data_IF_436640324500
#
_entry.id   IF_436640324500
#
_cell.length_a   1.000
_cell.length_b   1.000
_cell.length_c   1.000
_cell.angle_alpha   90.00
_cell.angle_beta   90.00
_cell.angle_gamma   90.00
#
_symmetry.space_group_name_H-M   'P 1'
#
loop_
_entity.id
_entity.type
_entity.pdbx_description
1 polymer ?
#
# COMPACT_ATOMS: atom_id res chain seq x y z
N UNK A 1 7.39 -14.36 21.12
CA UNK A 1 8.34 -14.69 20.03
C UNK A 1 8.63 -12.87 19.36
N UNK A 2 9.58 -12.79 18.95
CA UNK A 2 9.73 -11.28 18.60
C UNK A 2 9.02 -11.39 16.78
N UNK A 3 8.50 -10.71 16.42
CA UNK A 3 7.91 -10.37 15.16
C UNK A 3 7.95 -8.98 14.54
N UNK A 4 8.27 -9.44 13.57
CA UNK A 4 8.82 -7.50 12.97
C UNK A 4 8.17 -6.99 11.64
N UNK A 5 7.19 -6.36 10.90
CA UNK A 5 6.61 -5.60 9.65
C UNK A 5 7.99 -5.34 8.82
N UNK A 6 8.49 -6.44 8.21
CA UNK A 6 9.79 -6.29 7.07
C UNK A 6 9.65 -5.39 6.09
N UNK A 7 10.47 -4.90 5.29
CA UNK A 7 10.88 -3.49 4.29
C UNK A 7 10.12 -4.32 3.20
N UNK A 8 9.21 -3.21 2.47
CA UNK A 8 8.87 -3.81 1.37
C UNK A 8 10.10 -4.53 0.20
N UNK A 9 11.65 -3.95 0.42
CA UNK A 9 12.54 -4.91 -0.67
C UNK A 9 13.44 -6.60 0.12
N UNK A 10 12.24 -6.87 1.39
CA UNK A 10 12.47 -8.17 1.59
C UNK A 10 12.39 -9.01 0.65
N UNK A 11 12.95 -10.00 0.48
CA UNK A 11 12.29 -11.51 -0.18
C UNK A 11 11.16 -11.61 0.03
N UNK A 12 10.45 -11.65 -1.26
CA UNK A 12 8.44 -12.02 -1.21
C UNK A 12 8.45 -13.07 -2.11
N UNK A 13 7.59 -13.86 -1.34
CA UNK A 13 6.90 -14.95 -1.86
C UNK A 13 6.61 -14.32 -3.48
N UNK A 14 5.22 -13.79 -2.86
CA UNK A 14 4.59 -13.60 -4.40
C UNK A 14 4.30 -11.60 -3.56
N UNK A 15 3.43 -11.38 -5.17
CA UNK A 15 2.49 -9.92 -5.16
C UNK A 15 0.79 -10.69 -5.45
N UNK A 16 -0.07 -9.96 -4.96
CA UNK A 16 -1.55 -10.25 -5.02
C UNK A 16 -1.73 -8.78 -5.84
N UNK A 17 -2.67 -8.91 -6.93
CA UNK A 17 -3.32 -8.15 -7.79
C UNK A 17 -5.04 -8.45 -7.25
N UNK A 18 -5.58 -7.56 -7.20
CA UNK A 18 -7.28 -7.93 -7.35
C UNK A 18 -7.51 -7.12 -8.61
N UNK A 19 -7.82 -8.52 -9.59
CA UNK A 19 -8.36 -7.84 -11.32
C UNK A 19 -9.25 -6.83 -11.67
N UNK A 20 -9.29 -6.39 -12.01
CA UNK A 20 -10.49 -5.27 -12.81
C UNK A 20 -11.50 -5.96 -13.78
N UNK A 21 -12.46 -5.39 -13.12
CA UNK A 21 -13.83 -6.22 -13.73
C UNK A 21 -15.19 -5.64 -13.92
N UNK A 22 -15.98 -5.58 -15.11
CA UNK A 22 -17.58 -5.03 -15.20
C UNK A 22 -18.11 -4.52 -14.01
N UNK A 23 -17.97 -4.93 -12.47
CA UNK A 23 -18.57 -4.41 -11.89
C UNK A 23 -17.90 -3.45 -10.49
N UNK A 24 -16.49 -2.63 -11.27
CA UNK A 24 -16.01 -1.81 -10.67
C UNK A 24 -15.74 -0.74 -11.09
N UNK A 25 -15.62 0.51 -10.87
CA UNK A 25 -15.77 1.78 -11.13
C UNK A 25 -14.86 1.89 -12.55
N UNK A 26 -13.71 1.06 -13.14
CA UNK A 26 -13.53 0.02 -14.22
C UNK A 26 -14.17 0.06 -15.34
N UNK A 27 -15.82 -0.26 -15.10
CA UNK A 27 -16.63 -0.38 -16.19
C UNK A 27 -16.06 0.01 -17.24
N UNK A 28 -16.17 1.23 -17.58
CA UNK A 28 -16.12 2.31 -18.80
C UNK A 28 -14.67 2.37 -19.51
N UNK A 29 -13.75 1.95 -18.51
CA UNK A 29 -11.94 1.84 -19.66
C UNK A 29 -11.67 0.72 -19.00
N UNK A 30 -12.35 -0.59 -19.19
CA UNK A 30 -11.92 -1.91 -18.72
C UNK A 30 -10.84 -3.22 -19.71
N UNK A 31 -10.64 -1.68 -20.70
CA UNK A 31 -10.20 -2.37 -22.02
C UNK A 31 -8.39 -2.33 -21.48
N UNK A 32 -8.23 -0.26 -21.23
CA UNK A 32 -7.31 -0.06 -21.17
C UNK A 32 -6.48 -0.16 -19.57
N UNK A 33 -7.71 -0.64 -18.43
CA UNK A 33 -6.86 -1.02 -17.59
C UNK A 33 -6.25 -2.51 -17.51
N UNK A 34 -7.24 -2.80 -18.07
CA UNK A 34 -6.68 -4.83 -18.10
C UNK A 34 -5.08 -5.01 -18.72
N UNK A 35 -5.11 -3.86 -19.99
CA UNK A 35 -3.72 -3.97 -20.52
C UNK A 35 -2.59 -3.13 -19.74
N UNK A 36 -2.87 -2.28 -19.17
CA UNK A 36 -2.06 -2.06 -17.71
C UNK A 36 -1.72 -3.19 -16.76
N UNK A 37 -2.85 -4.03 -16.40
CA UNK A 37 -2.60 -5.20 -15.62
C UNK A 37 -2.28 -6.21 -16.12
N UNK A 38 -2.13 -6.76 -17.54
CA UNK A 38 -1.42 -7.66 -18.00
C UNK A 38 0.29 -7.44 -17.88
N UNK A 39 0.36 -6.07 -18.27
CA UNK A 39 1.66 -5.18 -18.19
C UNK A 39 2.19 -5.35 -16.67
N UNK A 40 1.53 -5.12 -16.04
CA UNK A 40 2.13 -5.80 -14.14
C UNK A 40 2.20 -6.89 -14.25
N UNK A 41 1.34 -7.99 -14.28
CA UNK A 41 1.31 -8.96 -14.47
C UNK A 41 2.19 -10.10 -14.68
N UNK A 42 2.41 -9.23 -15.88
CA UNK A 42 3.85 -9.94 -16.82
C UNK A 42 5.39 -9.78 -15.84
N UNK A 43 5.44 -8.83 -15.82
CA UNK A 43 6.74 -8.43 -14.86
C UNK A 43 6.75 -9.12 -13.72
N UNK A 44 5.95 -9.10 -12.71
CA UNK A 44 5.45 -10.24 -11.41
C UNK A 44 5.88 -11.14 -11.63
N UNK A 45 4.78 -11.72 -12.96
CA UNK A 45 5.16 -13.48 -12.95
C UNK A 45 6.60 -13.66 -13.85
N UNK A 46 7.17 -13.25 -14.15
CA UNK A 46 8.62 -13.10 -14.83
C UNK A 46 9.71 -13.82 -13.31
N UNK A 47 9.27 -12.94 -12.49
CA UNK A 47 10.57 -13.30 -11.13
C UNK A 47 9.76 -13.79 -10.09
N UNK A 48 8.64 -13.71 -9.65
CA UNK A 48 7.96 -14.22 -8.84
C UNK A 48 6.63 -14.62 -8.84
N UNK A 49 6.16 -15.68 -7.90
CA UNK A 49 4.93 -15.78 -7.44
C UNK A 49 3.55 -14.35 -7.53
N UNK A 50 2.45 -14.84 -8.63
CA UNK A 50 1.85 -13.50 -8.99
C UNK A 50 0.20 -13.91 -8.13
N UNK A 51 -0.43 -14.01 -7.57
CA UNK A 51 -1.75 -14.04 -6.95
C UNK A 51 -2.85 -13.28 -7.20
N UNK A 52 -3.66 -13.66 -7.88
CA UNK A 52 -4.31 -13.17 -8.39
C UNK A 52 -6.18 -12.94 -8.11
N UNK A 53 -6.62 -12.33 -7.45
CA UNK A 53 -7.98 -12.62 -6.50
C UNK A 53 -9.26 -11.48 -8.00
N UNK A 54 -10.29 -12.49 -8.18
CA UNK A 54 -11.22 -12.08 -9.86
C UNK A 54 -12.22 -12.98 -9.14
N UNK A 55 -13.18 -12.17 -9.43
CA UNK A 55 -15.00 -13.08 -9.50
C UNK A 55 -14.92 -14.38 -10.51
N UNK A 56 -14.21 -13.69 -11.01
CA UNK A 56 -14.14 -14.67 -12.77
C UNK A 56 -12.93 -14.89 -13.17
N UNK A 57 -12.50 -15.73 -12.33
CA UNK A 57 -10.27 -16.21 -12.44
C UNK A 57 -10.57 -16.89 -13.40
N UNK A 58 -10.88 -17.66 -14.11
CA UNK A 58 -11.29 -18.95 -15.22
C UNK A 58 -11.02 -17.69 -16.59
N UNK A 59 -11.45 -16.50 -16.86
CA UNK A 59 -11.64 -15.32 -17.71
C UNK A 59 -10.44 -14.93 -17.50
N UNK A 60 -9.80 -14.45 -16.63
CA UNK A 60 -8.08 -14.03 -16.30
C UNK A 60 -7.08 -14.77 -16.90
N UNK A 61 -7.71 -16.11 -16.53
CA UNK A 61 -6.70 -16.97 -16.89
C UNK A 61 -6.33 -17.36 -18.82
N UNK A 62 -7.56 -17.12 -19.31
CA UNK A 62 -7.51 -17.56 -20.34
C UNK A 62 -7.08 -16.29 -21.40
N UNK A 63 -7.23 -14.80 -20.66
CA UNK A 63 -6.53 -13.59 -21.35
C UNK A 63 -5.06 -13.61 -21.02
N UNK A 64 -4.71 -14.06 -19.78
CA UNK A 64 -2.65 -14.12 -19.69
C UNK A 64 -2.67 -15.20 -20.32
N UNK A 65 -3.19 -16.29 -20.67
CA UNK A 65 -2.68 -17.59 -21.25
C UNK A 65 -2.29 -16.91 -23.04
N UNK A 66 -3.46 -15.74 -23.36
CA UNK A 66 -3.04 -15.18 -24.40
C UNK A 66 -1.94 -14.69 -25.03
N UNK A 67 -1.43 -13.99 -23.71
CA UNK A 67 -0.46 -12.44 -23.45
C UNK A 67 0.91 -12.86 -22.90
N UNK A 68 0.75 -14.17 -22.32
CA UNK A 68 2.32 -14.25 -21.32
C UNK A 68 3.06 -15.27 -21.27
N UNK A 69 4.02 -15.24 -21.75
CA UNK A 69 5.09 -16.35 -21.98
C UNK A 69 4.62 -17.80 -20.85
N UNK A 70 4.93 -18.72 -21.34
CA UNK A 70 4.35 -20.23 -20.56
C UNK A 70 5.57 -20.14 -19.12
N UNK A 71 6.77 -19.53 -18.40
CA UNK A 71 7.54 -19.34 -18.15
C UNK A 71 6.96 -18.26 -16.85
N UNK A 72 5.86 -17.10 -16.91
CA UNK A 72 5.14 -16.32 -16.32
C UNK A 72 4.09 -16.63 -15.81
N UNK A 73 3.30 -17.47 -17.39
CA UNK A 73 1.62 -18.54 -16.57
C UNK A 73 2.09 -19.56 -15.17
N UNK A 74 3.27 -20.15 -15.56
CA UNK A 74 3.87 -21.06 -14.24
C UNK A 74 3.73 -20.01 -12.67
N UNK A 75 4.33 -19.14 -12.79
CA UNK A 75 4.10 -18.49 -11.35
C UNK A 75 2.91 -17.60 -10.79
N UNK A 76 1.73 -18.21 -11.88
CA UNK A 76 0.48 -17.34 -11.58
C UNK A 76 -0.97 -18.39 -11.00
N UNK A 77 -1.64 -18.28 -9.51
CA UNK A 77 -2.49 -19.13 -9.01
C UNK A 77 -3.59 -17.72 -8.69
N UNK A 78 -4.66 -18.60 -8.68
CA UNK A 78 -5.69 -17.24 -9.52
C UNK A 78 -6.96 -18.03 -8.02
N UNK A 79 -7.50 -17.13 -7.39
CA UNK A 79 -8.46 -17.26 -6.25
C UNK A 79 -9.84 -16.56 -6.86
N UNK A 80 -11.06 -17.22 -6.85
CA UNK A 80 -12.13 -16.95 -6.90
C UNK A 80 -12.87 -16.42 -6.24
N UNK A 81 -12.67 -14.84 -6.14
CA UNK A 81 -13.23 -14.25 -4.72
C UNK A 81 -14.04 -13.04 -5.12
N UNK A 82 -15.16 -12.38 -5.01
CA UNK A 82 -15.72 -11.50 -5.50
C UNK A 82 -14.49 -9.97 -4.86
N UNK A 83 -14.82 -9.01 -5.48
CA UNK A 83 -14.01 -7.44 -4.92
C UNK A 83 -15.15 -6.55 -5.75
N UNK A 84 -15.20 -5.37 -4.81
CA UNK A 84 -16.22 -4.04 -5.33
C UNK A 84 -15.28 -3.50 -6.24
N UNK A 85 -13.65 -3.42 -5.58
CA UNK A 85 -12.58 -2.12 -6.36
C UNK A 85 -11.16 -3.69 -6.53
N UNK A 86 -10.27 -2.88 -7.15
CA UNK A 86 -9.15 -3.54 -7.12
C UNK A 86 -7.60 -2.80 -6.67
N UNK A 87 -7.87 -1.81 -5.57
CA UNK A 87 -6.60 -1.82 -5.21
C UNK A 87 -6.16 -2.61 -3.57
N UNK A 88 -5.50 -3.41 -4.24
CA UNK A 88 -5.17 -4.31 -3.75
C UNK A 88 -4.26 -4.32 -2.06
N UNK A 89 -3.43 -2.73 -2.80
CA UNK A 89 -2.70 -2.10 -1.47
C UNK A 89 -3.46 -2.26 -0.33
N UNK A 90 -4.91 -1.58 -0.39
CA UNK A 90 -5.04 -0.72 0.89
C UNK A 90 -6.33 -1.98 1.35
N UNK A 91 -6.87 -3.14 1.00
CA UNK A 91 -7.54 -4.03 1.43
C UNK A 91 -6.56 -5.57 2.07
N UNK A 92 -5.53 -5.68 1.46
CA UNK A 92 -5.13 -6.92 1.39
C UNK A 92 -3.91 -7.35 2.87
N UNK A 93 -3.73 -8.18 3.45
CA UNK A 93 -3.26 -8.73 4.23
C UNK A 93 -1.71 -7.61 4.42
N UNK A 94 -1.61 -6.71 5.62
CA UNK A 94 0.02 -6.76 5.92
C UNK A 94 0.31 -8.09 6.84
N UNK A 95 1.47 -7.98 6.32
CA UNK A 95 2.40 -9.35 7.22
C UNK A 95 3.98 -9.13 7.56
N UNK A 96 3.43 -9.48 9.02
CA UNK A 96 4.79 -9.65 9.76
C UNK A 96 5.47 -11.05 9.57
N UNK A 97 6.55 -11.01 9.74
CA UNK A 97 7.31 -12.31 10.27
C UNK A 97 7.90 -12.55 11.66
N UNK A 98 7.61 -13.85 11.74
CA UNK A 98 8.60 -13.93 13.32
C UNK A 98 9.79 -15.01 13.28
N UNK A 99 10.25 -14.68 14.28
CA UNK A 99 12.01 -15.30 14.18
C UNK A 99 11.65 -17.11 14.27
N UNK A 100 10.46 -17.96 14.81
CA UNK A 100 10.23 -18.53 14.15
C UNK A 100 10.17 -19.53 13.06
N UNK A 101 9.72 -18.36 11.67
CA UNK A 101 9.96 -18.80 10.85
C UNK A 101 8.30 -18.67 10.19
N UNK A 102 7.46 -18.27 10.96
CA UNK A 102 5.68 -18.21 10.97
C UNK A 102 5.76 -16.37 10.17
N UNK A 103 4.57 -16.62 9.43
CA UNK A 103 4.23 -15.61 9.50
C UNK A 103 2.56 -14.83 9.55
N UNK A 104 2.29 -13.83 10.36
CA UNK A 104 1.18 -13.30 10.64
C UNK A 104 0.51 -12.31 9.40
N UNK A 105 -0.34 -12.95 9.04
CA UNK A 105 -2.08 -12.14 8.13
C UNK A 105 -2.47 -11.97 8.68
N UNK A 106 -2.08 -10.38 8.89
CA UNK A 106 -3.30 -9.29 9.70
C UNK A 106 -4.38 -8.75 8.80
N UNK A 107 -5.48 -8.70 9.46
CA UNK A 107 -6.46 -8.67 8.58
C UNK A 107 -7.54 -7.55 8.99
N UNK A 108 -6.67 -6.36 8.68
CA UNK A 108 -7.23 -4.68 9.02
C UNK A 108 -8.83 -4.20 8.20
N UNK A 109 -9.33 -4.10 9.19
CA UNK A 109 -11.11 -2.94 8.23
C UNK A 109 -10.25 -2.21 7.26
N UNK A 110 -10.85 -2.64 5.96
CA UNK A 110 -11.17 -1.56 4.81
C UNK A 110 -12.25 -0.67 5.15
N UNK A 111 -12.33 0.38 4.96
CA UNK A 111 -14.10 1.23 4.91
C UNK A 111 -14.27 2.35 3.76
N UNK A 112 -13.28 2.27 2.56
CA UNK A 112 -13.20 2.55 1.74
C UNK A 112 -12.25 4.11 1.45
N UNK A 113 -11.71 4.28 2.43
CA UNK A 113 -10.71 6.01 2.71
C UNK A 113 -11.65 6.79 2.69
N UNK A 114 -12.43 6.16 4.35
CA UNK A 114 -13.36 6.78 5.25
C UNK A 114 -14.33 6.44 4.33
N UNK A 115 -15.28 6.06 4.14
CA UNK A 115 -16.76 5.71 3.52
C UNK A 115 -17.11 6.35 2.58
N UNK A 116 -16.04 6.34 1.52
CA UNK A 116 -16.23 7.17 0.66
C UNK A 116 -17.01 6.04 -0.66
N UNK A 117 -16.95 4.71 -0.52
CA UNK A 117 -17.04 4.57 -1.32
C UNK A 117 -17.73 2.75 -1.29
N UNK A 118 -18.14 1.99 -1.56
CA UNK A 118 -18.57 0.32 -0.93
C UNK A 118 -17.45 -0.21 -1.00
N UNK A 119 -17.14 -1.23 -0.17
CA UNK A 119 -16.15 -1.87 0.43
C UNK A 119 -16.48 -3.12 1.05
N UNK A 120 -17.93 -3.53 0.94
CA UNK A 120 -17.77 -4.87 1.87
C UNK A 120 -17.42 -6.12 0.80
N UNK A 121 -17.29 -6.33 -0.15
CA UNK A 121 -16.65 -7.46 -1.03
C UNK A 121 -14.79 -7.35 -0.46
N UNK A 122 -14.47 -6.25 -0.72
CA UNK A 122 -13.15 -5.90 -0.62
C UNK A 122 -12.71 -6.41 0.85
N UNK A 123 -13.38 -5.26 2.01
CA UNK A 123 -12.79 -5.93 3.16
C UNK A 123 -12.96 -7.46 3.82
N UNK A 124 -13.77 -8.19 2.84
CA UNK A 124 -14.39 -9.69 2.84
C UNK A 124 -12.90 -10.48 2.26
N UNK A 125 -12.14 -9.74 1.16
CA UNK A 125 -11.17 -10.85 0.69
C UNK A 125 -10.46 -11.64 1.27
N UNK A 126 -9.79 -10.64 2.63
CA UNK A 126 -8.52 -11.38 3.17
C UNK A 126 -9.34 -12.58 3.84
N UNK A 127 -9.91 -12.94 4.88
CA UNK A 127 -10.69 -14.22 4.69
C UNK A 127 -10.99 -15.48 4.50
N UNK A 128 -11.77 -14.92 2.85
CA UNK A 128 -12.17 -15.80 1.71
C UNK A 128 -10.59 -16.23 1.46
N UNK A 129 -9.32 -15.31 1.06
CA UNK A 129 -7.66 -15.59 0.49
C UNK A 129 -7.06 -16.45 1.26
N UNK A 130 -7.40 -16.34 2.41
CA UNK A 130 -7.00 -17.26 3.45
C UNK A 130 -7.54 -18.62 3.55
N UNK A 131 -8.56 -18.97 3.36
CA UNK A 131 -8.97 -20.28 3.23
C UNK A 131 -8.69 -20.65 1.98
N UNK A 132 -8.31 -20.15 1.31
CA UNK A 132 -7.97 -20.77 -0.11
C UNK A 132 -6.79 -21.22 -0.47
N UNK A 133 -5.79 -20.01 0.43
CA UNK A 133 -4.23 -20.11 -0.18
C UNK A 133 -3.49 -20.73 1.44
N UNK A 134 -3.83 -20.10 2.10
CA UNK A 134 -3.01 -19.73 3.78
C UNK A 134 -3.57 -21.31 4.78
N UNK A 135 -5.03 -21.64 4.42
CA UNK A 135 -5.18 -22.41 5.41
C UNK A 135 -4.88 -24.04 5.36
N UNK A 136 -3.98 -24.40 5.02
CA UNK A 136 -3.37 -25.84 4.56
C UNK A 136 -2.32 -25.71 5.55
N UNK A 137 -2.01 -24.60 6.23
CA UNK A 137 -0.65 -24.68 6.63
C UNK A 137 -0.81 -23.54 8.00
N UNK A 138 -1.19 -23.71 8.89
CA UNK A 138 -1.73 -22.36 9.52
C UNK A 138 -0.86 -22.16 10.34
N UNK A 139 0.27 -23.31 11.02
CA UNK A 139 1.51 -22.97 11.75
C UNK A 139 2.54 -22.12 10.78
N UNK A 140 2.73 -22.11 10.07
CA UNK A 140 3.43 -20.97 8.88
C UNK A 140 2.99 -20.03 8.76
N UNK A 141 1.38 -20.02 8.39
CA UNK A 141 0.75 -18.35 7.75
C UNK A 141 -0.59 -18.17 8.66
N UNK A 142 -0.31 -17.59 9.88
CA UNK A 142 -0.98 -17.39 11.26
C UNK A 142 -2.56 -15.98 10.57
N UNK A 143 -3.40 -16.44 10.83
CA UNK A 143 -4.67 -15.31 10.79
C UNK A 143 -4.55 -14.22 11.44
N UNK A 144 -4.43 -12.89 11.56
CA UNK A 144 -4.49 -12.25 12.70
C UNK A 144 -5.41 -11.21 12.29
N UNK A 145 -6.79 -11.67 13.28
CA UNK A 145 -8.14 -10.19 13.79
C UNK A 145 -7.57 -9.27 13.58
N UNK A 146 -8.17 -8.08 12.91
CA UNK A 146 -7.86 -6.56 13.45
C UNK A 146 -8.88 -6.46 13.02
N UNK A 147 -10.00 -6.61 12.67
CA UNK A 147 -11.24 -5.59 12.42
C UNK A 147 -11.60 -4.63 12.78
N UNK A 148 -11.62 -4.41 13.92
CA UNK A 148 -11.38 -3.72 15.07
C UNK A 148 -10.64 -2.10 14.69
N UNK A 149 -9.76 -2.20 13.86
CA UNK A 149 -9.09 -1.22 13.36
C UNK A 149 -8.79 -1.25 11.95
N UNK A 150 -9.86 0.17 11.73
CA UNK A 150 -9.09 0.87 10.13
C UNK A 150 -7.35 1.08 10.17
N UNK A 151 -7.08 0.39 9.13
CA UNK A 151 -5.55 0.61 8.53
C UNK A 151 -5.96 -0.06 6.72
N UNK A 152 -5.26 1.36 5.68
CA UNK A 152 -5.00 1.11 4.96
C UNK A 152 -3.69 0.53 4.32
N UNK A 153 -3.23 -0.30 3.77
CA UNK A 153 -1.34 -0.64 3.18
C UNK A 153 -0.53 0.40 2.72
N UNK A 154 -1.51 1.21 1.67
CA UNK A 154 -0.72 2.27 1.47
C UNK A 154 -0.85 3.50 2.41
N UNK A 155 -1.31 3.75 3.47
CA UNK A 155 -1.11 4.59 4.34
C UNK A 155 0.03 4.45 4.97
N UNK A 156 0.96 3.03 5.35
CA UNK A 156 2.37 2.83 6.17
C UNK A 156 3.01 2.56 5.18
N UNK A 157 4.84 2.71 5.87
CA UNK A 157 5.47 2.29 4.97
C UNK A 157 6.57 2.08 5.98
N UNK A 158 7.32 0.62 5.89
CA UNK A 158 8.11 0.27 7.05
C UNK A 158 9.94 0.18 6.20
N UNK A 159 10.61 0.78 7.29
CA UNK A 159 12.04 0.43 7.09
C UNK A 159 12.57 -1.15 7.14
N UNK A 160 11.59 -1.88 7.99
CA UNK A 160 12.18 -3.55 8.18
C UNK A 160 12.86 -3.48 9.96
N UNK A 161 13.36 -2.49 10.10
CA UNK A 161 13.98 -2.19 11.49
C UNK A 161 13.13 -1.59 12.57
N UNK A 162 11.59 -1.27 12.41
CA UNK A 162 10.80 -0.93 12.98
C UNK A 162 10.45 0.18 12.97
N UNK A 163 11.04 1.16 11.81
CA UNK A 163 10.31 2.31 11.55
C UNK A 163 9.26 2.78 10.96
N UNK A 164 8.20 3.25 11.49
CA UNK A 164 7.28 2.97 10.50
C UNK A 164 6.76 4.87 10.00
N UNK A 165 6.57 5.16 8.84
CA UNK A 165 6.62 6.62 7.75
C UNK A 165 5.14 6.42 7.87
N UNK A 166 4.27 7.38 8.02
CA UNK A 166 2.95 7.62 7.77
C UNK A 166 2.62 9.56 7.80
N UNK A 167 1.40 9.56 7.53
CA UNK A 167 1.06 10.68 7.16
C UNK A 167 -0.15 11.27 8.21
N UNK A 168 -0.13 12.43 8.98
CA UNK A 168 -1.19 12.58 10.02
C UNK A 168 -2.11 12.43 9.46
N UNK A 169 -2.64 13.37 7.78
CA UNK A 169 -3.50 13.82 7.15
C UNK A 169 -4.62 12.21 6.90
N UNK A 170 -3.99 11.56 7.10
CA UNK A 170 -5.04 9.91 7.05
C UNK A 170 -4.99 9.35 8.23
N UNK A 171 -4.17 8.59 8.92
CA UNK A 171 -4.17 8.11 10.28
C UNK A 171 -5.00 9.09 11.48
N UNK A 172 -4.60 10.35 11.38
CA UNK A 172 -5.26 10.86 12.59
C UNK A 172 -7.13 11.41 11.40
N UNK A 173 -7.26 10.92 10.59
CA UNK A 173 -8.83 11.61 10.07
C UNK A 173 -10.05 10.95 11.04
N UNK A 174 -11.06 11.57 11.04
CA UNK A 174 -11.88 11.07 12.12
C UNK A 174 -12.44 9.54 11.38
N UNK A 175 -12.39 9.69 10.07
CA UNK A 175 -12.92 9.02 9.06
C UNK A 175 -12.23 7.21 8.66
N UNK A 176 -11.32 7.65 9.69
CA UNK A 176 -10.46 6.17 9.93
C UNK A 176 -10.42 5.75 11.81
N UNK A 177 -11.58 6.33 12.05
CA UNK A 177 -11.28 5.98 13.92
C UNK A 177 -12.48 4.89 13.92
N UNK A 178 -11.67 4.05 15.04
CA UNK A 178 -12.51 2.69 15.19
C UNK A 178 -13.32 3.33 16.44
N UNK A 179 -14.59 2.22 16.83
CA UNK A 179 -15.15 2.52 17.72
C UNK A 179 -14.57 2.44 19.15
N UNK A 180 -13.02 1.88 19.33
CA UNK A 180 -12.38 2.36 20.50
C UNK A 180 -11.86 4.06 20.86
N UNK A 181 -11.82 4.68 20.42
CA UNK A 181 -11.94 5.66 20.49
C UNK A 181 -13.13 6.45 21.14
N UNK A 182 -14.47 6.35 20.53
CA UNK A 182 -15.88 6.65 20.51
C UNK A 182 -15.86 6.83 21.87
N UNK A 183 -15.45 5.03 22.65
CA UNK A 183 -15.63 4.94 23.72
C UNK A 183 -14.88 5.49 24.63
N UNK A 184 -14.13 6.24 24.54
CA UNK A 184 -12.74 6.85 25.06
C UNK A 184 -13.50 8.35 25.66
N UNK A 185 -13.60 9.12 24.51
CA UNK A 185 -13.92 10.09 24.40
C UNK A 185 -15.60 10.71 24.43
N UNK A 186 -16.26 10.27 24.43
CA UNK A 186 -17.80 10.08 24.72
C UNK A 186 -18.46 11.14 23.89
N UNK A 187 -17.88 11.67 22.85
CA UNK A 187 -18.23 12.26 21.77
C UNK A 187 -18.97 11.59 20.42
N UNK A 188 -20.26 11.69 20.43
CA UNK A 188 -21.37 11.37 19.41
C UNK A 188 -20.75 11.87 18.47
N UNK A 189 -20.00 12.09 17.22
CA UNK A 189 -20.02 12.13 15.96
C UNK A 189 -21.49 11.77 15.08
N UNK A 190 -22.49 12.36 14.91
CA UNK A 190 -23.40 12.58 13.70
C UNK A 190 -22.52 12.63 12.22
N UNK A 191 -22.65 11.96 11.38
CA UNK A 191 -22.50 11.67 10.18
C UNK A 191 -23.17 13.29 9.69
N UNK A 192 -22.24 13.74 8.65
CA UNK A 192 -22.57 14.99 8.16
C UNK A 192 -22.18 14.82 6.49
N UNK A 193 -23.01 14.43 5.86
CA UNK A 193 -22.94 13.52 4.76
C UNK A 193 -22.50 14.85 3.42
N UNK A 194 -21.21 15.11 3.24
CA UNK A 194 -20.91 15.83 1.99
C UNK A 194 -19.85 17.07 1.96
N UNK A 195 -19.60 17.51 2.91
CA UNK A 195 -17.96 18.51 2.76
C UNK A 195 -16.92 17.39 3.05
N UNK A 196 -15.69 18.15 1.97
CA UNK A 196 -14.39 17.67 2.34
C UNK A 196 -13.86 17.83 3.88
N UNK A 197 -13.38 17.18 4.49
CA UNK A 197 -12.96 16.88 5.69
C UNK A 197 -11.67 17.08 5.79
N UNK A 198 -12.53 18.73 6.67
CA UNK A 198 -10.99 19.64 7.03
C UNK A 198 -11.30 19.48 8.66
N UNK A 199 -11.09 18.01 9.28
CA UNK A 199 -11.21 17.83 10.93
C UNK A 199 -9.75 18.34 11.23
N UNK A 200 -8.74 17.68 10.77
CA UNK A 200 -7.79 18.04 11.18
C UNK A 200 -7.42 19.78 11.25
N UNK A 201 -7.58 20.30 10.48
CA UNK A 201 -6.90 21.92 10.18
C UNK A 201 -7.82 22.42 10.98
N UNK A 202 -8.79 21.64 11.96
CA UNK A 202 -9.79 22.55 12.96
C UNK A 202 -9.29 21.88 14.81
N UNK A 203 -7.98 21.21 14.46
CA UNK A 203 -7.66 20.83 15.73
C UNK A 203 -6.62 21.57 16.59
N UNK A 204 -6.39 21.74 17.95
CA UNK A 204 -5.41 22.49 18.49
C UNK A 204 -4.09 21.19 18.27
N UNK A 205 -2.81 22.01 18.03
CA UNK A 205 -1.24 21.41 18.53
C UNK A 205 -0.98 20.55 19.62
N UNK A 206 -2.17 20.49 20.90
CA UNK A 206 -2.54 19.44 22.10
C UNK A 206 -3.33 18.19 21.38
N UNK A 207 -4.22 18.61 20.96
CA UNK A 207 -5.22 17.32 20.31
C UNK A 207 -4.62 16.81 19.52
N UNK A 208 -4.06 17.35 18.36
CA UNK A 208 -2.96 16.33 17.27
C UNK A 208 -2.31 15.61 18.19
N UNK A 209 -1.18 16.25 18.74
CA UNK A 209 -0.12 15.45 19.88
C UNK A 209 -0.87 14.20 20.47
N UNK A 210 -1.86 14.60 20.53
CA UNK A 210 -2.36 13.52 21.93
C UNK A 210 -3.08 12.36 20.73
N UNK A 211 -3.29 12.83 19.62
CA UNK A 211 -4.04 11.88 18.66
C UNK A 211 -3.11 10.89 18.26
N UNK A 212 -1.39 11.38 17.51
CA UNK A 212 -0.43 11.08 17.35
C UNK A 212 -0.27 10.24 18.46
N UNK A 213 0.12 10.30 19.97
CA UNK A 213 -0.04 9.28 20.39
C UNK A 213 -0.68 8.21 20.54
N UNK A 214 -1.91 7.95 20.95
CA UNK A 214 -2.86 7.03 21.06
C UNK A 214 -2.57 6.52 19.58
N UNK A 215 -2.75 6.54 18.51
CA UNK A 215 -2.89 6.02 17.63
C UNK A 215 -1.30 5.45 17.10
N UNK A 216 -0.61 6.22 17.36
CA UNK A 216 1.05 5.81 17.18
C UNK A 216 1.67 4.48 17.92
N UNK A 217 0.89 5.01 19.04
CA UNK A 217 1.08 3.49 20.48
C UNK A 217 0.16 2.33 19.83
N UNK A 218 -0.96 2.49 19.01
CA UNK A 218 -1.95 1.32 18.73
C UNK A 218 -1.07 0.96 16.73
N UNK A 219 -0.52 1.54 16.65
CA UNK A 219 0.07 1.17 15.14
C UNK A 219 1.44 0.44 15.70
N UNK A 220 2.49 0.69 16.49
CA UNK A 220 3.50 0.01 17.19
C UNK A 220 2.47 -1.00 17.72
N UNK A 221 2.01 -1.18 18.26
CA UNK A 221 1.72 -2.63 18.80
C UNK A 221 1.15 -3.29 18.01
N UNK A 222 0.07 -2.85 16.91
CA UNK A 222 -0.09 -3.94 15.50
C UNK A 222 1.06 -4.63 14.65
N UNK A 223 1.66 -3.46 14.61
CA UNK A 223 2.60 -3.54 13.32
C UNK A 223 3.85 -3.74 13.87
N UNK A 224 4.16 -4.08 15.19
CA UNK A 224 5.63 -4.39 15.57
C UNK A 224 6.23 -3.60 15.44
N UNK A 225 6.33 -2.40 15.58
CA UNK A 225 6.73 -1.21 15.46
C UNK A 225 7.47 -0.68 16.33
N UNK A 226 8.79 0.00 16.86
CA UNK A 226 9.29 0.80 17.92
C UNK A 226 8.66 2.01 18.02
N UNK A 227 8.38 3.03 16.17
CA UNK A 227 8.30 4.39 16.64
C UNK A 227 8.01 4.75 15.16
N UNK A 228 6.82 5.42 15.02
CA UNK A 228 5.97 6.14 14.07
C UNK A 228 6.99 7.48 13.52
N UNK A 229 6.82 7.63 12.29
CA UNK A 229 7.39 9.11 11.77
C UNK A 229 6.42 9.53 10.88
N UNK A 230 5.51 10.45 11.67
CA UNK A 230 4.58 11.58 11.10
C UNK A 230 5.03 12.14 9.88
N UNK A 231 4.39 12.69 8.88
CA UNK A 231 4.07 13.01 8.51
C UNK A 231 3.03 14.40 7.92
N UNK A 232 2.97 15.57 8.34
CA UNK A 232 2.54 16.74 8.46
C UNK A 232 1.59 17.10 7.47
N UNK A 233 2.23 17.42 6.46
CA UNK A 233 2.83 17.96 5.20
C UNK A 233 2.78 17.14 3.84
N UNK A 234 2.13 17.42 2.69
CA UNK A 234 2.09 16.66 1.33
C UNK A 234 0.66 16.33 1.48
N UNK A 235 0.17 16.04 0.41
CA UNK A 235 -0.74 15.57 -0.58
C UNK A 235 -0.56 15.94 -2.12
N UNK A 236 -1.44 14.94 -3.03
CA UNK A 236 -1.43 15.62 -4.37
C UNK A 236 -3.13 16.14 -4.52
N UNK A 237 -3.49 17.25 -6.01
CA UNK A 237 -4.22 17.67 -6.13
C UNK A 237 -5.39 16.81 -6.47
N UNK A 238 -5.26 15.28 -6.83
CA UNK A 238 -6.17 14.09 -6.91
C UNK A 238 -5.78 12.97 -6.17
N UNK A 239 -6.32 13.33 -4.55
CA UNK A 239 -6.12 11.97 -3.62
C UNK A 239 -7.62 11.94 -3.04
N UNK A 240 -8.26 10.75 -3.09
CA UNK A 240 -9.13 10.22 -2.50
C UNK A 240 -8.40 9.63 -0.83
N UNK A 241 -7.12 9.63 -1.17
CA UNK A 241 -6.81 8.74 0.36
C UNK A 241 -6.50 9.41 1.76
N UNK A 242 -6.58 10.51 1.56
CA UNK A 242 -6.24 11.83 2.81
C UNK A 242 -4.74 11.46 2.71
N UNK A 243 -4.05 11.93 1.59
CA UNK A 243 -2.38 11.62 1.61
C UNK A 243 -1.73 10.29 2.23
N UNK A 244 -1.76 9.24 1.30
CA UNK A 244 -1.22 8.18 1.93
C UNK A 244 0.35 8.40 1.57
N UNK A 245 0.86 7.92 2.24
CA UNK A 245 2.25 8.01 2.31
C UNK A 245 3.06 7.10 0.93
N UNK A 246 1.93 6.21 0.58
CA UNK A 246 2.98 5.15 -0.46
C UNK A 246 3.07 6.54 -2.05
N UNK A 247 2.07 7.44 -2.16
CA UNK A 247 2.35 8.10 -3.30
C UNK A 247 3.24 9.25 -2.93
N UNK A 248 3.72 9.58 -1.52
CA UNK A 248 4.71 10.61 -1.01
C UNK A 248 6.12 10.40 -0.81
N UNK A 249 6.26 9.58 -0.21
CA UNK A 249 7.74 8.91 0.07
C UNK A 249 7.60 7.51 0.67
N UNK A 250 8.73 6.94 0.16
CA UNK A 250 9.07 5.39 0.52
C UNK A 250 10.32 5.54 0.78
N UNK A 251 10.83 4.68 2.10
CA UNK A 251 12.00 3.84 2.32
C UNK A 251 12.57 2.74 1.15
N UNK A 252 14.07 2.95 1.08
CA UNK A 252 14.76 2.38 0.18
C UNK A 252 15.95 1.93 1.07
N UNK A 253 16.79 0.71 0.75
CA UNK A 253 17.66 0.21 1.45
C UNK A 253 18.85 1.13 1.78
N UNK A 254 19.71 1.13 2.95
CA UNK A 254 20.94 2.01 3.24
C UNK A 254 20.61 3.29 3.73
N UNK A 255 19.42 3.60 4.71
CA UNK A 255 18.20 4.84 5.31
C UNK A 255 18.53 5.73 4.16
N UNK A 256 17.52 5.37 3.48
CA UNK A 256 17.01 6.27 2.17
C UNK A 256 15.83 6.49 2.14
N UNK A 257 15.21 7.54 2.14
CA UNK A 257 13.87 8.05 1.63
C UNK A 257 13.99 8.55 0.10
N UNK A 258 12.80 8.07 -0.45
CA UNK A 258 12.65 8.13 -1.80
C UNK A 258 11.56 9.21 -1.50
N UNK A 259 11.10 10.43 -2.63
CA UNK A 259 9.95 11.28 -2.31
C UNK A 259 9.47 11.97 -3.49
N UNK A 260 8.21 12.13 -3.51
CA UNK A 260 7.60 13.02 -4.65
C UNK A 260 8.20 14.86 -4.40
N UNK A 261 8.91 15.41 -5.67
CA UNK A 261 8.70 16.78 -5.44
C UNK A 261 7.39 17.65 -5.69
N UNK A 262 7.68 18.79 -5.23
CA UNK A 262 6.74 19.90 -5.33
C UNK A 262 5.84 20.53 -3.68
N UNK A 263 6.26 19.54 -2.44
CA UNK A 263 5.73 20.10 -1.41
C UNK A 263 6.97 20.52 -0.61
N UNK A 264 7.33 22.13 -0.36
CA UNK A 264 8.96 22.17 0.16
C UNK A 264 8.65 22.11 1.83
N UNK A 265 7.40 22.21 2.51
CA UNK A 265 7.08 21.85 3.71
C UNK A 265 7.37 20.37 4.01
N UNK A 266 6.85 19.25 3.68
CA UNK A 266 6.94 17.90 3.68
C UNK A 266 8.92 17.72 3.77
N UNK A 267 9.60 17.93 2.40
CA UNK A 267 10.88 18.16 2.29
C UNK A 267 11.85 18.46 3.64
N UNK A 268 11.31 19.34 4.51
CA UNK A 268 11.69 20.13 5.56
C UNK A 268 11.88 19.00 6.75
N UNK A 269 10.42 18.31 6.81
CA UNK A 269 10.20 17.62 7.85
C UNK A 269 10.93 16.35 7.52
N UNK A 270 11.08 15.32 6.17
CA UNK A 270 11.74 14.77 5.82
C UNK A 270 13.47 15.00 5.76
N UNK A 271 13.87 15.81 5.86
CA UNK A 271 15.41 16.13 6.40
C UNK A 271 15.31 16.48 8.11
N UNK A 272 14.66 16.55 8.71
CA UNK A 272 14.80 16.49 10.06
C UNK A 272 14.41 15.05 10.75
N UNK A 273 14.09 14.28 9.92
CA UNK A 273 13.78 12.55 10.56
C UNK A 273 15.14 12.27 10.58
N UNK A 274 15.25 11.56 11.39
CA UNK A 274 16.44 10.20 11.78
C UNK A 274 15.91 9.27 12.00
N UNK A 275 17.53 8.42 11.57
CA UNK A 275 17.26 6.57 11.67
C UNK A 275 16.97 6.27 13.29
N UNK A 276 16.58 4.96 13.41
CA UNK A 276 16.91 4.60 14.94
C UNK A 276 18.63 4.74 15.85
N UNK A 277 19.44 5.19 14.65
CA UNK A 277 21.18 5.79 15.62
C UNK A 277 20.95 6.59 15.65
N UNK A 278 20.02 7.76 14.81
CA UNK A 278 20.15 9.09 15.18
C UNK A 278 20.75 10.03 13.48
N UNK A 279 21.02 8.94 12.94
CA UNK A 279 21.30 9.65 11.59
C UNK A 279 20.54 9.80 10.73
N UNK A 280 20.88 11.28 9.52
CA UNK A 280 19.95 11.54 8.84
C UNK A 280 19.59 10.57 7.78
N UNK A 281 18.32 10.75 7.20
CA UNK A 281 18.14 9.70 6.26
C UNK A 281 18.75 10.37 4.89
N UNK A 282 19.05 9.57 3.73
CA UNK A 282 19.47 10.02 2.83
C UNK A 282 18.37 10.45 1.80
N UNK A 283 17.85 11.41 1.08
CA UNK A 283 17.10 12.12 0.32
C UNK A 283 16.74 11.42 -0.91
N UNK A 284 16.08 10.89 -1.82
CA UNK A 284 16.12 11.00 -2.96
C UNK A 284 14.99 11.52 -3.91
N UNK A 285 14.90 12.61 -4.36
CA UNK A 285 14.04 13.14 -5.04
C UNK A 285 13.36 12.15 -6.12
N UNK A 286 12.02 12.51 -6.63
CA UNK A 286 11.56 11.69 -8.15
C UNK A 286 10.40 12.85 -8.25
N UNK A 287 10.02 13.04 -9.41
CA UNK A 287 9.10 13.67 -9.91
C UNK A 287 7.61 13.38 -9.05
N UNK A 288 6.64 14.21 -9.38
CA UNK A 288 5.34 14.38 -8.42
C UNK A 288 4.56 13.07 -9.05
N UNK A 289 4.13 12.07 -7.94
CA UNK A 289 3.15 10.70 -8.54
C UNK A 289 4.44 9.52 -8.87
N UNK A 290 5.36 9.74 -8.90
CA UNK A 290 6.10 8.89 -9.27
C UNK A 290 7.23 7.75 -7.83
N UNK A 291 6.51 8.46 -6.74
CA UNK A 291 6.84 7.65 -5.57
C UNK A 291 5.64 6.25 -5.23
N UNK A 292 4.82 6.63 -6.40
CA UNK A 292 4.14 4.98 -6.24
C UNK A 292 4.45 3.61 -7.19
N UNK A 293 5.81 3.69 -6.64
CA UNK A 293 6.38 2.35 -7.11
C UNK A 293 6.31 0.80 -6.10
N UNK A 294 6.29 -0.11 -7.31
CA UNK A 294 6.57 -1.35 -6.15
C UNK A 294 8.06 -2.16 -6.38
N UNK A 295 8.49 -2.36 -5.07
CA UNK A 295 9.16 -3.07 -4.98
C UNK A 295 9.45 -4.56 -4.67
N UNK A 296 10.04 -5.43 -5.57
CA UNK A 296 9.85 -6.58 -6.09
C UNK A 296 11.41 -7.52 -5.59
N UNK A 297 11.26 -8.66 -5.95
CA UNK A 297 12.37 -9.71 -5.91
C UNK A 297 12.95 -8.89 -7.52
N UNK A 298 14.39 -8.94 -7.44
CA UNK A 298 14.97 -8.31 -8.52
C UNK A 298 14.78 -7.30 -9.31
N UNK A 299 13.23 -6.22 -9.12
CA UNK A 299 12.79 -5.78 -9.66
C UNK A 299 12.54 -4.47 -8.99
N UNK A 300 12.25 -3.30 -9.77
CA UNK A 300 11.47 -2.04 -9.34
C UNK A 300 9.95 -1.85 -10.25
N UNK A 301 8.88 -1.82 -10.24
CA UNK A 301 8.20 -1.68 -11.56
C UNK A 301 7.37 -0.09 -10.80
N UNK A 302 8.39 0.66 -11.97
CA UNK A 302 7.86 1.96 -11.83
C UNK A 302 6.51 3.02 -12.60
N UNK A 303 6.00 3.25 -12.34
CA UNK A 303 4.52 3.78 -13.32
C UNK A 303 5.40 4.82 -14.12
N UNK A 304 4.90 4.98 -15.39
CA UNK A 304 5.17 5.73 -16.21
C UNK A 304 4.17 6.25 -16.88
N UNK A 305 4.32 7.61 -16.68
CA UNK A 305 3.04 8.53 -17.44
C UNK A 305 3.24 9.47 -18.41
N UNK A 306 2.81 10.76 -19.02
CA UNK A 306 2.56 11.09 -20.14
C UNK A 306 4.10 12.00 -20.76
N UNK A 307 4.81 12.28 -19.41
CA UNK A 307 6.19 13.14 -19.57
C UNK A 307 7.31 12.36 -19.67
N UNK A 308 8.08 11.75 -20.87
CA UNK A 308 8.92 10.65 -20.85
C UNK A 308 10.32 11.36 -20.06
N UNK A 309 10.38 12.93 -19.98
CA UNK A 309 11.70 13.30 -19.63
C UNK A 309 11.59 13.05 -18.09
N UNK A 310 10.43 12.96 -17.01
CA UNK A 310 9.79 13.14 -15.87
C UNK A 310 9.77 11.14 -15.52
N UNK A 311 9.49 10.31 -16.89
CA UNK A 311 9.70 9.11 -16.65
C UNK A 311 11.54 8.89 -16.42
N UNK A 312 11.85 9.18 -17.23
CA UNK A 312 13.92 9.33 -17.67
C UNK A 312 14.17 9.64 -16.44
N UNK A 313 14.05 10.18 -15.88
CA UNK A 313 14.12 11.29 -14.54
C UNK A 313 13.63 10.48 -13.30
N UNK A 314 12.94 9.67 -13.15
CA UNK A 314 12.53 9.02 -12.03
C UNK A 314 13.43 7.75 -12.22
N UNK A 315 13.16 6.89 -13.24
CA UNK A 315 13.98 5.78 -13.22
C UNK A 315 15.36 5.74 -12.73
N UNK A 316 16.34 7.00 -13.28
CA UNK A 316 17.49 7.23 -12.78
C UNK A 316 17.84 7.23 -11.32
N UNK A 317 16.68 8.23 -10.68
CA UNK A 317 16.91 8.42 -9.16
C UNK A 317 16.13 7.46 -8.43
N UNK A 318 15.74 6.00 -8.99
CA UNK A 318 15.17 4.79 -8.13
C UNK A 318 16.66 3.99 -8.70
N UNK A 319 17.27 3.81 -10.02
CA UNK A 319 18.39 3.17 -10.22
C UNK A 319 18.94 3.57 -9.16
N UNK A 320 19.68 4.68 -8.75
CA UNK A 320 20.06 5.15 -7.38
C UNK A 320 20.06 4.52 -6.21
N UNK A 321 18.81 4.33 -5.86
CA UNK A 321 18.25 4.06 -4.67
C UNK A 321 18.28 2.59 -4.42
N UNK A 322 18.17 2.01 -6.17
CA UNK A 322 18.28 0.50 -6.09
C UNK A 322 19.12 -0.10 -7.26
N UNK A 323 20.32 0.24 -6.56
CA UNK A 323 21.59 -0.34 -7.79
C UNK A 323 21.55 -1.86 -8.02
N UNK A 324 20.70 -2.37 -7.39
CA UNK A 324 20.68 -4.10 -7.68
C UNK A 324 19.71 -3.99 -8.00
N UNK A 325 18.79 -3.73 -8.29
CA UNK A 325 17.60 -3.87 -9.12
C UNK A 325 16.98 -3.63 -10.59
N UNK A 326 16.39 -4.40 -11.12
CA UNK A 326 16.33 -3.37 -12.52
C UNK A 326 14.78 -2.26 -12.42
N UNK A 327 15.15 -1.50 -13.12
CA UNK A 327 14.40 -0.51 -12.74
C UNK A 327 12.86 -0.27 -14.16
N UNK A 328 11.53 -0.98 -14.41
CA UNK A 328 11.00 -1.64 -15.17
C UNK A 328 10.01 -0.46 -15.47
N UNK A 329 10.24 0.40 -16.16
CA UNK A 329 8.70 1.59 -16.80
C UNK A 329 7.18 0.74 -16.91
N UNK A 330 5.93 0.98 -16.54
CA UNK A 330 4.52 0.74 -16.88
C UNK A 330 3.63 1.60 -16.84
N UNK A 331 3.46 1.42 -18.25
CA UNK A 331 2.37 2.71 -18.61
C UNK A 331 1.03 2.26 -17.57
N UNK A 332 0.89 3.74 -16.71
CA UNK A 332 -0.30 3.39 -15.31
C UNK A 332 -0.99 4.82 -15.64
N UNK A 333 -0.99 5.75 -16.61
CA UNK A 333 -1.88 6.71 -17.37
C UNK A 333 -3.29 6.58 -16.96
N UNK A 334 -3.58 5.06 -17.12
CA UNK A 334 -5.20 4.67 -17.00
C UNK A 334 -5.51 4.85 -15.54
N UNK A 335 -4.65 4.17 -14.93
CA UNK A 335 -4.49 4.23 -13.37
C UNK A 335 -5.21 5.90 -12.48
N UNK A 336 -4.09 6.91 -13.06
CA UNK A 336 -4.49 8.50 -12.43
C UNK A 336 -5.80 8.44 -12.71
N UNK A 337 -6.59 8.30 -13.78
CA UNK A 337 -7.94 8.74 -13.70
C UNK A 337 -8.90 8.30 -12.97
N UNK A 338 -7.92 7.33 -11.90
CA UNK A 338 -9.19 7.02 -10.69
C UNK A 338 -8.19 7.21 -9.19
N UNK A 339 -7.15 8.32 -9.32
CA UNK A 339 -6.55 8.99 -8.23
C UNK A 339 -5.29 7.63 -7.71
N UNK A 340 -5.22 6.72 -8.54
CA UNK A 340 -4.27 5.85 -8.02
C UNK A 340 -3.16 5.49 -8.79
N UNK A 341 -2.45 4.61 -8.55
CA UNK A 341 -1.25 4.17 -9.18
C UNK A 341 -0.71 2.65 -8.98
N UNK A 342 0.47 2.33 -9.77
CA UNK A 342 1.09 1.15 -9.94
C UNK A 342 0.96 0.32 -8.29
N UNK A 343 1.45 0.79 -7.26
CA UNK A 343 1.75 0.19 -6.04
C UNK A 343 0.06 0.17 -5.23
N UNK A 344 -0.77 1.13 -5.64
CA UNK A 344 -1.96 1.15 -4.75
C UNK A 344 -2.69 -0.03 -5.54
N UNK A 345 -2.51 -0.88 -6.46
CA UNK A 345 -3.00 -2.24 -7.11
C UNK A 345 -2.22 -3.52 -6.95
N UNK A 346 -1.13 -3.28 -5.60
CA UNK A 346 -0.26 -4.45 -5.37
C UNK A 346 0.01 -4.62 -4.27
N UNK A 347 -0.14 -5.54 -3.54
CA UNK A 347 0.30 -6.24 -2.14
C UNK A 347 1.25 -7.34 -2.23
N UNK A 348 2.60 -6.88 -1.53
CA UNK A 348 3.71 -8.42 -1.70
C UNK A 348 3.11 -8.89 -0.24
N UNK A 349 3.69 -9.85 -0.11
CA UNK A 349 3.50 -10.96 0.34
C UNK A 349 5.44 -11.63 1.38
N UNK A 350 5.92 -10.93 2.05
CA UNK A 350 6.90 -11.22 2.61
C UNK A 350 7.41 -13.08 2.57
N UNK A 351 8.60 -13.20 2.53
CA UNK A 351 9.10 -15.17 2.23
C UNK A 351 9.75 -14.93 3.66
N UNK A 352 8.98 -15.94 4.00
CA UNK A 352 9.74 -16.44 5.79
C UNK A 352 10.73 -17.47 5.44
#
# INVERSE_FOLDING_TARGET
>A
MTRYLPAEWHPQEAVQLTWPHSGTDWADTLEEVTQCYISIAREIALRQKLWIVAPQPQRVRALLEGELPGKALANIEYFRIPSNDTWARDHAFISLLREDGARELLDFRFNAWGGKFEASLDNAINREFYAQNFAHDPEHNIYVDNLDFELEGGSIESDGEGTILTTAQCNLNDNRRTKLEQNQTGLDYAKQEGEKDESLNRRTSAEVSSAEQTIGEELCRRLSAKRILWLHHGGLERDDTDAHIDTLARFAPNNTIVYGEGCPEMLEELKAFRTLQGDPYRLIAVPPYYANFLIMNGAILLPFYEDEAENQRAKEALQTAFPDREVIGIDCRILLTQNGSLHCCTMQYPKN
#
